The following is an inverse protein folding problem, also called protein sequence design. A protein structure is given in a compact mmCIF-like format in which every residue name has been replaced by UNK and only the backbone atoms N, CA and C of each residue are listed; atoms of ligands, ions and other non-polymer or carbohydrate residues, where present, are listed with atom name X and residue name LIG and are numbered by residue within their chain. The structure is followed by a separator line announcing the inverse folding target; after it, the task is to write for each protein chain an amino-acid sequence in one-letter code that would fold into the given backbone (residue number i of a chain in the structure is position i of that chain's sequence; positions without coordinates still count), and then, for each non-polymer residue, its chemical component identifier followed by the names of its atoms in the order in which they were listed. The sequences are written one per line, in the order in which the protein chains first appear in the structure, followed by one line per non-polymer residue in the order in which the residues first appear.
data_IF_623683024234
#
_entry.id   IF_623683024234
#
_cell.length_a   1.000
_cell.length_b   1.000
_cell.length_c   1.000
_cell.angle_alpha   90.00
_cell.angle_beta   90.00
_cell.angle_gamma   90.00
#
_symmetry.space_group_name_H-M   'P 1'
#
loop_
_entity.id
_entity.type
_entity.pdbx_description
1 polymer ?
#
# COMPACT_ATOMS: atom_id res chain seq x y z
N UNK A 1 20.71 25.07 7.06
CA UNK A 1 21.15 24.12 7.24
C UNK A 1 20.75 22.52 7.62
N UNK A 2 21.12 21.53 6.85
CA UNK A 2 20.75 20.03 7.09
C UNK A 2 20.74 20.03 8.10
N UNK A 3 19.85 19.00 8.54
CA UNK A 3 19.26 18.67 10.17
C UNK A 3 20.46 17.70 10.63
N UNK A 4 21.66 16.89 9.66
CA UNK A 4 22.46 16.03 10.40
C UNK A 4 24.20 16.45 10.47
N UNK A 5 24.90 15.69 11.37
CA UNK A 5 25.98 16.53 11.86
C UNK A 5 27.04 15.54 10.74
N UNK A 6 26.76 15.43 9.44
CA UNK A 6 27.48 14.48 8.47
C UNK A 6 27.17 15.25 7.31
N UNK A 7 28.38 15.04 6.17
CA UNK A 7 27.79 15.79 4.83
C UNK A 7 27.52 14.81 4.04
N UNK A 8 27.66 13.18 4.44
CA UNK A 8 27.30 12.23 3.52
C UNK A 8 27.00 10.69 3.96
N UNK A 9 26.56 10.38 3.18
CA UNK A 9 25.65 8.97 4.00
C UNK A 9 25.83 7.73 2.75
N UNK A 10 26.26 6.85 3.37
CA UNK A 10 26.44 5.13 2.13
C UNK A 10 24.64 4.84 2.17
N UNK A 11 23.90 4.82 1.49
CA UNK A 11 22.06 4.41 1.59
C UNK A 11 22.16 3.37 0.18
N UNK A 12 21.20 2.18 0.76
CA UNK A 12 20.76 1.58 0.41
C UNK A 12 19.28 1.31 -0.11
N UNK A 13 18.83 1.15 -1.69
CA UNK A 13 17.58 1.41 -1.74
C UNK A 13 16.70 0.16 -2.04
N UNK A 14 16.10 -0.22 -2.52
CA UNK A 14 15.52 -1.41 -2.96
C UNK A 14 14.77 -1.04 -4.30
N UNK A 15 14.32 -2.13 -4.84
CA UNK A 15 14.15 -2.34 -6.49
C UNK A 15 13.44 -0.65 -7.15
N UNK A 16 12.28 -0.52 -6.12
CA UNK A 16 11.56 0.62 -6.18
C UNK A 16 12.08 1.75 -5.85
N UNK A 17 13.34 2.22 -5.88
CA UNK A 17 13.99 3.10 -5.41
C UNK A 17 13.66 3.71 -4.05
N UNK A 18 13.35 2.74 -2.58
CA UNK A 18 12.99 3.06 -1.47
C UNK A 18 14.09 2.58 -0.37
N UNK A 19 14.30 3.78 0.28
CA UNK A 19 15.86 4.03 1.08
C UNK A 19 15.80 2.69 2.00
N UNK A 20 16.08 2.03 1.79
CA UNK A 20 15.82 0.22 3.39
C UNK A 20 17.19 0.63 3.97
N UNK A 21 18.14 1.24 3.75
CA UNK A 21 19.43 1.21 4.52
C UNK A 21 20.09 2.29 4.76
N UNK A 22 20.71 3.22 5.72
CA UNK A 22 22.07 3.90 5.48
C UNK A 22 22.75 3.87 6.71
N UNK A 23 24.01 3.94 6.21
CA UNK A 23 25.03 3.97 7.52
C UNK A 23 26.08 5.67 7.00
N UNK A 24 26.17 6.27 8.24
CA UNK A 24 26.68 7.25 8.32
C UNK A 24 28.55 7.20 7.78
N UNK A 25 29.15 8.06 6.68
CA UNK A 25 30.31 8.09 6.03
C UNK A 25 31.19 8.92 6.78
N UNK A 26 32.38 8.82 7.84
CA UNK A 26 32.90 9.45 8.75
C UNK A 26 34.50 9.54 7.91
N UNK A 27 34.68 9.74 6.65
CA UNK A 27 35.14 10.16 5.96
C UNK A 27 35.33 11.29 5.14
N UNK A 28 35.65 11.72 3.95
CA UNK A 28 35.65 12.01 2.96
C UNK A 28 35.32 11.17 1.70
N UNK A 29 34.14 11.16 0.65
CA UNK A 29 34.42 10.00 -0.27
C UNK A 29 34.82 10.41 -1.28
N UNK A 30 34.63 11.95 -1.71
CA UNK A 30 35.59 12.29 -2.55
C UNK A 30 36.98 11.92 -2.87
N UNK A 31 37.93 11.98 -1.63
CA UNK A 31 39.28 11.98 -1.78
C UNK A 31 39.57 10.32 -2.64
N UNK A 32 40.10 10.25 -3.77
CA UNK A 32 40.91 8.84 -4.41
C UNK A 32 41.30 8.17 -3.51
N UNK A 33 42.52 8.52 -2.94
CA UNK A 33 42.59 7.52 -1.59
C UNK A 33 41.54 6.78 -0.52
N UNK A 34 40.13 6.90 -0.55
CA UNK A 34 38.96 6.35 0.56
C UNK A 34 38.63 5.49 -0.68
N UNK A 35 38.86 5.50 -2.01
CA UNK A 35 38.25 4.36 -2.59
C UNK A 35 37.78 2.87 -2.48
N UNK A 36 39.02 2.71 -1.45
CA UNK A 36 38.69 1.04 -0.63
C UNK A 36 37.73 1.23 0.16
N UNK A 37 37.61 2.27 1.17
CA UNK A 37 36.60 2.65 1.98
C UNK A 37 35.09 2.52 1.01
N UNK A 38 35.45 3.28 0.08
CA UNK A 38 33.81 3.81 0.00
C UNK A 38 33.31 2.23 -0.65
N UNK A 39 33.56 1.59 -1.33
CA UNK A 39 33.82 0.36 -2.00
C UNK A 39 33.29 -0.49 -1.07
N UNK A 40 34.52 -0.62 0.49
CA UNK A 40 33.95 -1.65 1.43
C UNK A 40 32.36 -1.11 2.20
N UNK A 41 32.28 0.40 2.55
CA UNK A 41 31.02 0.68 2.76
C UNK A 41 29.70 0.11 2.09
N UNK A 42 30.06 0.37 1.02
CA UNK A 42 29.14 -0.01 -0.11
C UNK A 42 28.39 -1.02 0.21
N UNK A 43 29.53 -2.51 0.24
CA UNK A 43 29.22 -3.79 0.24
C UNK A 43 28.70 -3.93 1.71
N UNK A 44 29.45 -3.40 2.83
CA UNK A 44 28.52 -3.70 4.01
C UNK A 44 27.38 -3.19 4.11
N UNK A 45 26.62 -2.13 3.24
CA UNK A 45 25.62 -1.70 3.24
C UNK A 45 24.47 -2.63 2.22
N UNK A 46 24.87 -3.45 1.13
CA UNK A 46 24.52 -4.42 0.70
C UNK A 46 24.31 -5.38 1.41
N UNK A 47 24.89 -5.98 2.69
CA UNK A 47 25.35 -6.78 3.34
C UNK A 47 24.03 -7.12 4.35
N UNK A 48 23.95 -5.53 4.89
CA UNK A 48 23.11 -5.17 6.31
C UNK A 48 21.78 -5.51 5.97
N UNK A 49 21.05 -5.33 5.43
CA UNK A 49 19.90 -5.82 4.92
C UNK A 49 19.51 -6.53 3.39
N UNK A 50 18.29 -7.30 3.64
CA UNK A 50 17.98 -8.04 1.63
C UNK A 50 17.42 -6.95 1.80
N UNK A 51 17.74 -7.18 -0.01
CA UNK A 51 16.61 -6.78 -0.88
C UNK A 51 17.21 -5.25 -1.47
N UNK A 52 18.74 -5.16 -1.01
CA UNK A 52 19.14 -3.83 -1.84
C UNK A 52 19.60 -3.92 -2.83
N UNK A 53 18.83 -3.28 -3.68
CA UNK A 53 19.12 -3.28 -5.36
C UNK A 53 20.11 -2.36 -5.43
N UNK A 54 20.09 -1.24 -5.08
CA UNK A 54 21.03 0.06 -5.27
C UNK A 54 21.74 0.36 -3.97
N UNK A 55 23.05 0.66 -3.99
CA UNK A 55 24.16 1.17 -2.96
C UNK A 55 24.71 2.47 -3.70
N UNK A 56 24.95 3.58 -2.99
CA UNK A 56 25.63 4.69 -3.15
C UNK A 56 25.97 5.48 -2.14
N UNK A 57 26.95 6.59 -2.41
CA UNK A 57 27.66 7.37 -1.39
C UNK A 57 26.08 8.92 -1.64
N UNK A 58 25.51 9.42 -0.94
CA UNK A 58 24.65 10.51 -0.96
C UNK A 58 25.04 11.42 -0.10
N UNK A 59 24.81 12.86 -0.70
CA UNK A 59 24.83 14.03 0.07
C UNK A 59 23.73 13.91 1.24
N UNK A 60 24.33 14.31 2.35
CA UNK A 60 23.40 14.60 3.66
C UNK A 60 21.69 15.70 3.11
N UNK A 61 21.63 16.23 1.88
CA UNK A 61 20.79 16.93 1.82
C UNK A 61 20.10 15.55 1.03
N UNK A 62 20.17 15.28 0.19
CA UNK A 62 19.44 13.87 -0.27
C UNK A 62 19.19 12.96 0.42
N UNK A 63 19.93 12.81 1.46
CA UNK A 63 19.56 11.97 2.61
C UNK A 63 18.16 12.50 3.54
N UNK A 64 18.23 14.11 3.81
CA UNK A 64 17.48 14.07 4.50
C UNK A 64 16.08 13.74 3.40
N UNK A 65 15.97 14.31 2.27
CA UNK A 65 15.00 14.40 1.38
C UNK A 65 14.19 13.12 1.16
N UNK A 66 15.45 11.55 1.52
CA UNK A 66 15.04 10.54 1.17
C UNK A 66 14.19 9.84 2.63
N UNK A 67 14.29 10.38 3.93
CA UNK A 67 13.84 10.61 5.29
C UNK A 67 12.45 11.13 5.03
N UNK A 68 12.40 12.10 4.18
CA UNK A 68 10.97 12.77 4.05
C UNK A 68 10.33 11.88 3.27
N UNK A 69 10.47 11.04 2.71
CA UNK A 69 9.30 10.21 1.72
C UNK A 69 9.69 9.79 0.53
N UNK A 70 10.84 10.90 -0.25
CA UNK A 70 11.15 10.79 -1.35
C UNK A 70 12.05 8.92 -2.05
N UNK A 71 11.91 8.72 -3.21
CA UNK A 71 12.78 7.73 -3.74
C UNK A 71 13.40 7.44 -5.07
N UNK A 72 14.34 7.05 -4.74
CA UNK A 72 15.68 7.46 -5.67
C UNK A 72 14.74 7.31 -7.36
N UNK A 73 15.22 8.41 -7.61
CA UNK A 73 15.07 8.35 -9.05
C UNK A 73 16.16 7.63 -10.16
N UNK A 74 16.15 7.26 -11.62
CA UNK A 74 16.69 7.30 -12.19
C UNK A 74 18.06 7.69 -12.47
N UNK A 75 18.06 8.95 -12.64
CA UNK A 75 19.45 9.62 -12.21
C UNK A 75 20.52 10.11 -11.00
N UNK A 76 19.31 8.66 -9.85
CA UNK A 76 20.26 8.65 -8.61
C UNK A 76 19.67 9.60 -7.58
N UNK A 77 18.86 10.99 -7.92
CA UNK A 77 18.44 11.84 -7.42
C UNK A 77 17.10 11.87 -6.61
N UNK A 78 16.96 11.98 -5.65
CA UNK A 78 15.68 12.41 -4.61
C UNK A 78 14.57 12.65 -5.61
N UNK A 79 13.54 11.89 -6.26
CA UNK A 79 12.29 12.09 -6.44
C UNK A 79 10.65 12.16 -5.82
N UNK A 80 9.89 12.40 -5.84
CA UNK A 80 8.57 12.39 -5.18
C UNK A 80 7.96 10.80 -5.42
N UNK A 81 7.42 10.36 -4.40
CA UNK A 81 6.81 8.79 -4.58
C UNK A 81 5.83 9.29 -4.94
N UNK A 82 5.20 8.67 -6.30
CA UNK A 82 4.06 8.90 -6.45
C UNK A 82 3.46 6.69 -6.61
N UNK A 83 2.49 6.95 -5.24
CA UNK A 83 1.85 5.40 -5.69
C UNK A 83 1.53 4.93 -6.49
N UNK A 84 1.68 3.53 -7.37
CA UNK A 84 0.79 3.64 -8.52
C UNK A 84 -0.23 3.63 -8.34
N UNK A 85 -0.97 3.68 -9.29
CA UNK A 85 -3.46 4.21 -9.36
C UNK A 85 -3.21 2.13 -9.30
N UNK A 86 -4.59 2.29 -8.30
CA UNK A 86 -5.03 1.45 -8.26
C UNK A 86 -5.67 0.30 -9.63
N UNK A 87 -5.23 -0.50 -10.19
CA UNK A 87 -5.68 -1.64 -11.42
C UNK A 87 -7.12 -1.23 -11.32
N UNK A 88 -7.62 -1.67 -12.26
CA UNK A 88 -9.11 -1.11 -12.61
C UNK A 88 -10.09 -2.87 -11.78
N UNK A 89 -9.37 -4.06 -11.80
CA UNK A 89 -9.52 -5.30 -10.60
C UNK A 89 -9.43 -4.42 -9.40
N UNK A 90 -8.58 -3.44 -8.69
CA UNK A 90 -8.43 -3.62 -7.44
C UNK A 90 -9.68 -2.48 -7.35
N UNK A 91 -9.77 -1.90 -8.67
CA UNK A 91 -11.10 -0.38 -8.35
C UNK A 91 -12.30 -1.39 -8.06
N UNK A 92 -12.65 -2.47 -9.58
CA UNK A 92 -14.21 -3.18 -9.31
C UNK A 92 -13.91 -3.74 -8.07
N UNK A 93 -13.14 -4.94 -7.55
CA UNK A 93 -13.08 -5.10 -6.28
C UNK A 93 -13.25 -4.58 -5.30
N UNK A 94 -13.28 -3.06 -4.91
CA UNK A 94 -13.06 -2.36 -3.83
C UNK A 94 -14.43 -1.59 -4.35
N UNK A 95 -15.11 -1.21 -5.28
CA UNK A 95 -16.48 -1.41 -5.67
C UNK A 95 -17.29 -2.62 -5.27
N UNK A 96 -17.13 -3.26 -5.60
CA UNK A 96 -18.09 -4.91 -5.37
C UNK A 96 -18.13 -5.03 -3.83
N UNK A 97 -17.12 -4.90 -2.90
CA UNK A 97 -17.09 -5.28 -1.64
C UNK A 97 -17.88 -4.01 -0.76
N UNK A 98 -17.88 -2.90 -1.73
CA UNK A 98 -18.29 -1.78 -0.96
C UNK A 98 -20.05 -1.78 -1.11
N UNK A 99 -20.50 -2.04 -2.26
CA UNK A 99 -22.02 -2.61 -2.36
C UNK A 99 -22.44 -3.91 -1.58
N UNK A 100 -21.36 -4.93 -1.28
CA UNK A 100 -21.58 -5.96 -0.23
C UNK A 100 -21.76 -5.52 0.73
N UNK A 101 -20.61 -4.67 1.40
CA UNK A 101 -20.94 -3.94 3.16
C UNK A 101 -22.05 -3.43 2.74
N UNK A 102 -22.84 -2.67 2.04
CA UNK A 102 -24.61 -2.14 2.05
C UNK A 102 -24.86 -3.34 2.57
N UNK A 103 -25.60 -4.46 1.09
CA UNK A 103 -26.42 -5.44 1.29
C UNK A 103 -26.12 -6.35 2.33
N UNK A 104 -25.19 -6.84 2.58
CA UNK A 104 -25.20 -7.99 3.49
C UNK A 104 -26.10 -7.54 5.14
N UNK A 105 -24.95 -6.45 5.63
CA UNK A 105 -26.18 -6.58 6.97
C UNK A 105 -27.71 -6.44 7.27
N UNK A 106 -28.08 -5.92 6.08
CA UNK A 106 -29.52 -6.16 5.83
C UNK A 106 -29.96 -7.39 5.35
N UNK A 107 -29.51 -8.07 4.28
CA UNK A 107 -29.92 -9.71 4.06
C UNK A 107 -29.85 -10.40 5.39
N UNK A 108 -29.14 -10.09 5.76
CA UNK A 108 -28.69 -11.07 7.49
C UNK A 108 -29.57 -10.47 8.09
N UNK A 109 -30.41 -9.50 8.80
CA UNK A 109 -31.36 -8.93 9.36
C UNK A 109 -32.83 -10.15 8.92
N UNK A 110 -32.85 -9.74 7.59
CA UNK A 110 -34.26 -10.28 7.18
C UNK A 110 -34.15 -12.07 7.56
N UNK A 111 -32.94 -12.60 7.22
CA UNK A 111 -32.56 -14.07 7.93
C UNK A 111 -33.45 -13.99 9.02
N UNK A 112 -32.24 -13.44 9.93
CA UNK A 112 -33.04 -13.88 11.45
C UNK A 112 -34.15 -13.58 11.71
N UNK A 113 -34.93 -12.12 10.86
CA UNK A 113 -36.05 -12.04 11.25
C UNK A 113 -36.83 -13.07 10.60
N UNK A 114 -36.86 -13.79 9.62
CA UNK A 114 -37.34 -15.12 9.19
C UNK A 114 -37.43 -16.18 10.12
N UNK A 115 -36.24 -16.65 10.39
CA UNK A 115 -36.10 -17.50 11.64
C UNK A 115 -37.00 -17.51 12.73
N UNK A 116 -37.24 -16.04 13.63
CA UNK A 116 -38.26 -15.57 14.32
C UNK A 116 -39.65 -16.17 14.06
N UNK A 117 -40.00 -15.54 12.67
CA UNK A 117 -41.44 -15.33 12.22
C UNK A 117 -41.28 -17.26 12.06
N UNK A 118 -40.71 -18.18 11.98
CA UNK A 118 -40.91 -19.36 11.60
C UNK A 118 -41.05 -20.17 13.13
N UNK A 119 -40.16 -19.71 13.80
CA UNK A 119 -40.48 -20.45 15.22
C UNK A 119 -41.70 -19.48 15.89
N UNK A 120 -42.13 -18.77 15.55
CA UNK A 120 -43.50 -18.19 16.05
C UNK A 120 -44.75 -18.71 15.40
N UNK A 121 -44.46 -19.61 14.38
CA UNK A 121 -45.58 -19.66 13.11
C UNK A 121 -46.48 -18.48 12.46
N UNK A 122 -45.77 -17.79 12.09
CA UNK A 122 -46.10 -16.63 11.69
C UNK A 122 -46.08 -16.63 10.13
N UNK A 123 -47.23 -17.20 9.70
CA UNK A 123 -46.83 -17.34 7.66
C UNK A 123 -47.22 -16.06 7.43
N UNK A 124 -47.44 -15.43 7.77
CA UNK A 124 -47.96 -13.95 6.84
C UNK A 124 -46.50 -13.31 6.77
N UNK A 125 -45.94 -13.02 8.08
CA UNK A 125 -44.80 -12.47 8.20
C UNK A 125 -43.14 -13.02 7.33
N UNK A 126 -43.79 -14.40 7.10
CA UNK A 126 -42.86 -15.02 6.92
C UNK A 126 -42.92 -14.47 4.60
N UNK A 127 -43.94 -14.90 4.46
CA UNK A 127 -44.03 -14.25 2.75
C UNK A 127 -43.69 -12.62 2.67
N UNK A 128 -43.90 -12.08 3.56
CA UNK A 128 -43.13 -10.41 3.48
C UNK A 128 -41.88 -10.45 3.44
N UNK A 129 -41.25 -10.87 4.21
CA UNK A 129 -40.00 -11.10 4.45
C UNK A 129 -39.12 -11.60 3.69
N UNK A 130 -40.04 -12.91 2.87
CA UNK A 130 -39.45 -13.50 1.50
C UNK A 130 -39.44 -12.73 0.02
N UNK A 131 -40.50 -12.06 0.24
CA UNK A 131 -40.89 -11.09 -0.60
C UNK A 131 -39.59 -9.80 -0.61
N UNK A 132 -39.71 -8.83 0.60
CA UNK A 132 -38.09 -7.98 0.82
C UNK A 132 -36.99 -8.81 0.57
N UNK A 133 -36.78 -10.16 1.37
CA UNK A 133 -35.64 -10.87 0.50
C UNK A 133 -35.09 -10.93 -0.75
N UNK A 134 -36.10 -10.98 -1.57
CA UNK A 134 -35.80 -11.23 -2.63
C UNK A 134 -35.97 -10.00 -3.54
N UNK A 135 -36.68 -8.98 -3.52
CA UNK A 135 -36.72 -7.83 -3.94
C UNK A 135 -34.75 -6.35 -3.39
N UNK A 136 -34.43 -6.49 -2.23
CA UNK A 136 -33.20 -6.87 -1.41
C UNK A 136 -31.97 -7.55 -2.75
N UNK A 137 -32.25 -8.67 -3.09
CA UNK A 137 -31.46 -9.63 -3.99
C UNK A 137 -31.46 -9.23 -4.89
N UNK A 138 -32.41 -8.84 -5.57
CA UNK A 138 -32.33 -7.93 -6.71
C UNK A 138 -31.93 -6.71 -6.95
N UNK A 139 -31.77 -5.93 -6.32
CA UNK A 139 -31.20 -4.46 -6.12
C UNK A 139 -29.43 -5.06 -5.75
N UNK A 140 -29.24 -5.80 -4.62
CA UNK A 140 -28.16 -6.10 -4.90
C UNK A 140 -26.94 -6.50 -5.90
N UNK A 141 -27.77 -7.50 -6.65
CA UNK A 141 -27.05 -8.23 -8.04
C UNK A 141 -27.22 -6.78 -9.04
N UNK A 142 -28.30 -6.04 -9.31
CA UNK A 142 -28.33 -5.01 -10.08
C UNK A 142 -27.10 -3.94 -9.89
N UNK A 143 -27.15 -3.62 -8.98
CA UNK A 143 -26.32 -2.85 -8.25
C UNK A 143 -24.29 -3.58 -9.00
N UNK A 144 -24.35 -4.66 -8.16
CA UNK A 144 -23.01 -5.69 -9.15
C UNK A 144 -22.77 -5.59 -10.58
N UNK A 145 -24.31 -6.38 -11.27
CA UNK A 145 -23.97 -5.84 -12.82
C UNK A 145 -23.86 -4.22 -13.48
N UNK A 146 -24.46 -3.22 -12.88
CA UNK A 146 -24.09 -2.22 -13.30
C UNK A 146 -22.41 -1.58 -12.85
N UNK A 147 -21.72 -2.51 -12.17
CA UNK A 147 -20.46 -1.93 -12.02
C UNK A 147 -19.64 -2.70 -13.11
N UNK A 148 -20.14 -3.93 -13.98
CA UNK A 148 -19.36 -4.74 -14.74
C UNK A 148 -19.60 -3.87 -16.33
N UNK A 149 -20.66 -3.05 -16.12
CA UNK A 149 -21.60 -2.56 -17.66
C UNK A 149 -21.25 -1.07 -17.38
N UNK A 150 -20.73 -0.44 -17.02
CA UNK A 150 -20.08 0.86 -16.63
C UNK A 150 -18.41 1.23 -16.72
#
# INVERSE_FOLDING_TARGET
MTGTNVDYYAAGFDAAGHRIVSKIVFFDPQKSKNADKVAALLEDVKATVEGVAVAEIISAEDYVEYLAGKIRGENGKPVEYIPPEPTDEEKAASAAASIAAKYNPQLSALKDNLVTAVLTGDEELQAEIKEEYAELMAEYNNELEALQNG
#
